data_IF_532368003220
#
_entry.id   IF_532368003220
#
_cell.length_a   1.000
_cell.length_b   1.000
_cell.length_c   1.000
_cell.angle_alpha   90.00
_cell.angle_beta   90.00
_cell.angle_gamma   90.00
#
_symmetry.space_group_name_H-M   'P 1'
#
loop_
_entity.id
_entity.type
_entity.pdbx_description
1 polymer ?
#
# COMPACT_ATOMS: atom_id res chain seq x y z
N UNK A 1 20.24 -6.62 -48.05
CA UNK A 1 20.18 -6.23 -47.28
C UNK A 1 19.47 -6.33 -46.18
N UNK A 2 19.68 -5.83 -45.25
CA UNK A 2 19.43 -6.61 -43.68
C UNK A 2 18.36 -6.57 -42.94
N UNK A 3 18.13 -7.48 -42.79
CA UNK A 3 16.59 -8.00 -42.80
C UNK A 3 16.58 -7.57 -40.79
N UNK A 4 15.71 -6.78 -40.81
CA UNK A 4 15.14 -6.36 -39.71
C UNK A 4 14.22 -6.90 -38.86
N UNK A 5 14.65 -8.16 -37.86
CA UNK A 5 13.27 -8.69 -37.22
C UNK A 5 12.45 -7.84 -36.25
N UNK A 6 11.59 -8.55 -35.71
CA UNK A 6 10.81 -7.78 -34.88
C UNK A 6 11.31 -7.31 -33.98
N UNK A 7 11.18 -5.91 -33.99
CA UNK A 7 11.49 -4.88 -33.01
C UNK A 7 11.07 -5.75 -31.22
N UNK A 8 12.47 -5.67 -30.44
CA UNK A 8 11.41 -6.01 -29.31
C UNK A 8 10.87 -5.38 -28.44
N UNK A 9 10.09 -5.47 -27.73
CA UNK A 9 8.98 -4.93 -26.86
C UNK A 9 9.71 -3.77 -26.08
N UNK A 10 9.13 -2.67 -26.03
CA UNK A 10 9.58 -1.19 -25.43
C UNK A 10 9.83 -1.69 -23.86
N UNK A 11 11.28 -1.50 -23.52
CA UNK A 11 10.94 -1.66 -22.05
C UNK A 11 10.39 -1.39 -21.10
N UNK A 12 9.68 -1.82 -19.99
CA UNK A 12 8.33 -1.13 -19.41
C UNK A 12 9.39 -0.30 -18.27
N UNK A 13 10.78 -0.47 -18.25
CA UNK A 13 11.24 0.78 -17.73
C UNK A 13 11.55 1.84 -18.59
N UNK A 14 11.00 2.70 -18.22
CA UNK A 14 11.69 4.35 -19.47
C UNK A 14 12.86 4.24 -19.39
N UNK A 15 13.70 4.62 -20.79
CA UNK A 15 14.84 4.25 -21.30
C UNK A 15 15.42 5.26 -20.18
N UNK A 16 16.07 5.47 -18.97
CA UNK A 16 16.66 6.10 -18.55
C UNK A 16 17.93 6.74 -19.56
N UNK A 17 18.50 6.14 -20.36
CA UNK A 17 19.37 6.53 -21.08
C UNK A 17 19.25 7.87 -21.93
N UNK A 18 17.92 8.50 -21.86
CA UNK A 18 17.41 9.66 -22.85
C UNK A 18 17.42 10.63 -21.70
N UNK A 19 18.06 10.39 -20.53
CA UNK A 19 17.53 11.51 -19.48
C UNK A 19 18.68 12.56 -19.25
N UNK A 20 18.84 13.59 -18.88
CA UNK A 20 19.37 14.42 -18.72
C UNK A 20 19.99 14.20 -17.43
N UNK A 21 21.40 14.31 -17.04
CA UNK A 21 22.47 13.63 -15.82
C UNK A 21 21.95 14.04 -14.52
N UNK A 22 21.75 15.61 -14.26
CA UNK A 22 21.65 15.64 -13.23
C UNK A 22 19.94 15.06 -13.04
N UNK A 23 19.30 15.08 -13.77
CA UNK A 23 17.80 14.20 -13.09
C UNK A 23 18.20 12.70 -12.93
N UNK A 24 18.52 12.07 -13.80
CA UNK A 24 19.31 10.79 -13.01
C UNK A 24 19.71 11.00 -11.82
N UNK A 25 20.37 11.62 -11.44
CA UNK A 25 21.51 11.84 -10.08
C UNK A 25 20.20 11.92 -9.18
N UNK A 26 19.12 12.85 -9.40
CA UNK A 26 18.60 13.24 -8.40
C UNK A 26 17.54 12.44 -8.26
N UNK A 27 16.75 11.43 -9.26
CA UNK A 27 16.31 10.00 -9.30
C UNK A 27 16.88 9.31 -8.26
N UNK A 28 18.11 9.24 -8.61
CA UNK A 28 19.16 8.38 -7.66
C UNK A 28 18.91 8.62 -5.68
N UNK A 29 19.13 9.80 -5.92
CA UNK A 29 18.86 10.62 -4.33
C UNK A 29 17.47 10.68 -3.77
N UNK A 30 16.55 10.52 -4.65
CA UNK A 30 14.97 10.12 -4.48
C UNK A 30 15.15 8.75 -4.02
N UNK A 31 15.37 8.01 -4.95
CA UNK A 31 15.18 6.13 -4.49
C UNK A 31 16.36 6.17 -3.30
N UNK A 32 16.83 6.71 -2.92
CA UNK A 32 17.66 6.28 -1.61
C UNK A 32 17.31 7.00 -0.29
N UNK A 33 16.22 8.26 -0.33
CA UNK A 33 15.64 8.48 0.89
C UNK A 33 14.06 7.82 0.84
N UNK A 34 13.66 7.74 -0.17
CA UNK A 34 12.34 7.28 -0.46
C UNK A 34 12.30 5.62 -0.59
N UNK A 35 12.91 4.90 -0.63
CA UNK A 35 12.94 3.16 -0.46
C UNK A 35 13.16 2.87 0.77
N UNK A 36 12.22 2.41 1.47
CA UNK A 36 12.43 1.90 2.80
C UNK A 36 13.49 1.17 2.55
N UNK A 37 13.99 0.14 2.25
CA UNK A 37 15.05 -1.38 2.74
C UNK A 37 14.08 -2.14 3.77
N UNK A 38 14.78 -3.57 3.18
CA UNK A 38 13.83 -4.64 4.11
C UNK A 38 13.80 -4.42 5.76
N UNK A 39 15.61 -4.27 5.91
CA UNK A 39 16.33 -4.24 7.48
C UNK A 39 15.49 -2.83 7.86
N UNK A 40 15.16 -1.89 7.81
CA UNK A 40 14.45 -0.52 7.94
C UNK A 40 13.14 -1.37 8.43
N UNK A 41 12.48 -1.93 7.07
CA UNK A 41 10.74 -2.17 7.73
C UNK A 41 10.95 -3.23 8.51
N UNK A 42 12.17 -4.45 8.72
CA UNK A 42 11.78 -5.15 9.82
C UNK A 42 12.05 -4.38 11.45
N UNK A 43 12.90 -3.19 11.01
CA UNK A 43 13.34 -2.49 12.64
C UNK A 43 11.87 -1.65 12.73
N UNK A 44 11.12 -1.07 12.46
CA UNK A 44 10.19 -0.71 12.29
C UNK A 44 8.93 -1.67 12.16
N UNK A 45 8.85 -2.90 12.17
CA UNK A 45 7.51 -3.46 12.08
C UNK A 45 8.03 -4.48 13.71
N UNK A 46 9.19 -4.57 14.08
CA UNK A 46 10.07 -5.32 15.79
C UNK A 46 9.31 -3.78 16.61
N UNK A 47 9.67 -2.67 16.30
CA UNK A 47 9.17 -1.50 16.77
C UNK A 47 7.62 -1.16 17.41
N UNK A 48 6.84 -1.73 16.35
CA UNK A 48 4.82 -1.66 16.36
C UNK A 48 4.81 -2.56 17.52
N UNK A 49 5.31 -4.00 17.37
CA UNK A 49 5.48 -5.58 18.26
C UNK A 49 5.31 -5.29 19.55
N UNK A 50 6.69 -4.26 19.46
CA UNK A 50 6.94 -3.53 21.22
C UNK A 50 6.03 -2.64 21.61
N UNK A 51 5.38 -1.44 20.89
CA UNK A 51 4.34 -0.86 21.04
C UNK A 51 3.06 -1.54 21.53
N UNK A 52 2.45 -2.26 20.48
CA UNK A 52 1.12 -2.89 20.83
C UNK A 52 1.89 -4.25 21.75
N UNK A 53 2.64 -4.62 22.58
CA UNK A 53 2.57 -5.18 23.56
C UNK A 53 2.42 -4.24 24.73
N UNK A 54 3.18 -3.16 25.01
CA UNK A 54 2.89 -2.02 26.39
C UNK A 54 1.38 -1.76 26.19
N UNK A 55 0.50 -1.75 25.04
CA UNK A 55 -0.59 -1.41 24.97
C UNK A 55 -0.43 -0.02 24.87
N UNK A 56 -1.65 0.87 24.27
CA UNK A 56 -1.54 2.06 24.01
C UNK A 56 -1.93 3.09 25.47
N UNK A 57 -1.46 4.07 25.46
CA UNK A 57 -1.53 4.95 26.40
C UNK A 57 -2.03 6.68 25.44
N UNK A 58 -3.39 6.66 25.87
CA UNK A 58 -3.60 8.21 24.96
C UNK A 58 -4.17 7.93 23.45
N UNK A 59 -5.13 9.01 23.14
CA UNK A 59 -5.56 8.72 21.35
C UNK A 59 -4.98 9.55 20.77
N UNK A 60 -4.15 9.75 19.50
CA UNK A 60 -4.24 10.65 18.42
C UNK A 60 -4.69 10.17 16.97
N UNK A 61 -5.16 10.92 16.28
CA UNK A 61 -5.28 11.04 14.94
C UNK A 61 -4.62 11.53 13.79
N UNK A 62 -4.24 11.36 12.91
CA UNK A 62 -3.53 11.43 12.01
C UNK A 62 -3.90 11.41 10.84
N UNK A 63 -4.19 13.08 10.06
CA UNK A 63 -4.92 13.06 8.85
C UNK A 63 -3.76 12.13 7.78
N UNK A 64 -4.73 11.86 6.86
CA UNK A 64 -4.25 11.38 5.95
C UNK A 64 -4.24 11.88 4.55
N UNK A 65 -3.33 12.93 3.86
CA UNK A 65 -3.84 13.57 2.79
C UNK A 65 -3.02 12.32 1.22
N UNK A 66 -4.45 11.99 0.52
CA UNK A 66 -3.84 11.26 -0.41
C UNK A 66 -2.98 12.19 -1.99
N UNK A 67 -1.96 11.74 -2.85
CA UNK A 67 -1.74 11.86 -3.70
C UNK A 67 -1.32 11.11 -4.73
N UNK A 68 -2.15 11.51 -5.76
CA UNK A 68 -1.82 9.99 -7.30
C UNK A 68 -1.33 10.63 -8.02
N UNK A 69 -0.87 9.78 -9.45
CA UNK A 69 -0.52 9.78 -10.79
C UNK A 69 -0.96 8.77 -11.44
N UNK A 70 -1.76 8.80 -12.07
CA UNK A 70 -2.20 7.67 -12.68
C UNK A 70 -1.94 8.13 -14.46
N UNK A 71 -0.89 7.26 -14.77
CA UNK A 71 -0.74 7.05 -16.36
C UNK A 71 -0.50 5.26 -17.14
N UNK A 72 -1.94 5.25 -17.45
CA UNK A 72 -1.77 3.95 -18.23
C UNK A 72 -1.35 3.73 -19.38
N UNK A 73 -0.22 5.10 -20.41
CA UNK A 73 0.22 4.61 -21.36
C UNK A 73 1.74 5.49 -21.34
N UNK A 74 2.64 4.54 -22.46
CA UNK A 74 3.81 5.47 -22.09
C UNK A 74 4.28 6.46 -22.65
N UNK A 75 3.11 7.20 -23.35
CA UNK A 75 3.35 8.77 -23.95
C UNK A 75 3.12 9.73 -22.74
N UNK A 76 2.98 9.64 -21.63
CA UNK A 76 2.39 10.16 -20.54
C UNK A 76 1.64 11.25 -20.55
N UNK A 77 1.01 11.38 -21.68
CA UNK A 77 -0.17 12.26 -22.57
C UNK A 77 -1.23 12.79 -20.91
N UNK A 78 -1.81 12.11 -20.51
CA UNK A 78 -2.25 12.00 -19.26
C UNK A 78 -1.62 12.33 -18.32
N UNK A 79 -0.52 12.71 -17.68
CA UNK A 79 0.27 13.32 -16.69
C UNK A 79 0.55 14.73 -17.09
N UNK A 80 0.90 14.84 -18.73
CA UNK A 80 0.80 16.24 -19.29
C UNK A 80 -0.41 16.96 -18.97
N UNK A 81 -1.64 16.55 -19.29
CA UNK A 81 -3.30 17.07 -19.57
C UNK A 81 -3.31 17.30 -17.76
N UNK A 82 -3.12 16.67 -17.07
CA UNK A 82 -3.48 16.67 -15.93
C UNK A 82 -2.19 17.48 -15.16
N UNK A 83 -0.92 18.37 -15.58
CA UNK A 83 -0.38 19.17 -15.12
C UNK A 83 -0.62 20.31 -15.62
N UNK A 84 -0.98 20.60 -17.24
CA UNK A 84 -1.80 21.57 -17.42
C UNK A 84 -2.89 22.19 -16.92
N UNK A 85 -3.28 21.58 -17.16
CA UNK A 85 -5.05 21.72 -16.58
C UNK A 85 -5.06 22.00 -15.17
N UNK A 86 -4.52 21.67 -14.41
CA UNK A 86 -3.99 21.46 -12.75
C UNK A 86 -3.37 22.43 -12.15
N UNK A 87 -2.10 22.84 -12.77
CA UNK A 87 -1.25 23.54 -12.27
C UNK A 87 -0.78 24.43 -13.02
N UNK A 88 -0.87 24.50 -14.73
CA UNK A 88 -0.50 25.64 -15.56
C UNK A 88 0.69 25.59 -16.04
N UNK A 89 1.30 23.95 -15.71
CA UNK A 89 2.53 23.72 -16.34
C UNK A 89 2.28 22.98 -17.52
N UNK A 90 3.45 23.23 -18.47
CA UNK A 90 3.80 22.56 -19.70
C UNK A 90 4.89 21.78 -19.28
N UNK A 91 4.83 20.45 -19.28
CA UNK A 91 6.50 20.02 -19.09
C UNK A 91 6.93 19.35 -20.18
N UNK A 92 8.11 19.06 -20.23
CA UNK A 92 8.85 18.36 -21.15
C UNK A 92 8.82 16.46 -20.91
N UNK A 93 9.33 15.72 -21.99
CA UNK A 93 9.49 14.39 -21.54
C UNK A 93 9.99 13.90 -20.52
N UNK A 94 11.43 14.58 -20.27
CA UNK A 94 12.20 14.26 -19.37
C UNK A 94 11.27 14.59 -17.96
N UNK A 95 10.84 15.80 -17.81
CA UNK A 95 9.82 15.87 -16.61
C UNK A 95 8.92 15.18 -16.45
N UNK A 96 8.45 14.92 -17.76
CA UNK A 96 7.27 13.64 -17.33
C UNK A 96 7.61 12.42 -16.46
N UNK A 97 9.03 12.33 -17.26
CA UNK A 97 9.61 10.63 -16.95
C UNK A 97 9.69 10.65 -15.61
N UNK A 98 10.35 11.60 -15.04
CA UNK A 98 10.86 12.20 -13.57
C UNK A 98 9.53 12.21 -12.85
N UNK A 99 8.45 12.86 -12.82
CA UNK A 99 7.39 12.83 -12.55
C UNK A 99 6.32 11.53 -12.14
N UNK A 100 6.40 10.79 -13.12
CA UNK A 100 5.82 9.39 -13.13
C UNK A 100 7.02 8.53 -11.83
N UNK A 101 8.50 8.38 -12.22
CA UNK A 101 9.16 7.74 -10.98
C UNK A 101 9.40 8.82 -9.45
N UNK A 102 8.89 9.13 -9.59
CA UNK A 102 8.81 10.47 -8.26
C UNK A 102 7.69 9.77 -7.43
N UNK A 103 6.24 9.63 -8.47
CA UNK A 103 5.14 8.97 -8.11
C UNK A 103 5.50 7.51 -8.00
N UNK A 104 5.57 6.31 -8.55
CA UNK A 104 6.22 5.33 -8.45
C UNK A 104 6.77 4.94 -7.05
N UNK A 105 8.21 5.72 -6.79
CA UNK A 105 8.62 5.84 -5.73
C UNK A 105 7.89 5.91 -3.99
N UNK A 106 7.50 7.11 -4.36
CA UNK A 106 6.20 7.58 -3.09
C UNK A 106 5.19 6.39 -3.10
N UNK A 107 4.18 5.83 -3.88
CA UNK A 107 3.47 4.60 -3.97
C UNK A 107 4.30 3.56 -3.44
N UNK A 108 5.48 3.16 -3.57
CA UNK A 108 6.42 2.20 -3.54
C UNK A 108 6.64 2.27 -1.71
N UNK A 109 7.11 3.26 -1.53
CA UNK A 109 6.90 3.23 -0.20
C UNK A 109 5.70 3.55 1.03
N UNK A 110 4.64 4.18 0.14
CA UNK A 110 3.86 4.00 0.91
C UNK A 110 3.24 2.56 1.52
N UNK A 111 3.13 1.84 0.16
CA UNK A 111 2.48 0.35 0.46
C UNK A 111 3.41 -0.46 1.45
N UNK A 112 4.94 -0.30 1.16
CA UNK A 112 6.28 -0.24 2.10
C UNK A 112 5.94 -0.56 3.47
N UNK A 113 5.29 0.92 3.94
CA UNK A 113 5.26 1.15 5.46
C UNK A 113 4.03 0.82 6.25
N UNK A 114 2.83 0.51 4.78
CA UNK A 114 2.05 0.03 5.33
C UNK A 114 2.02 -1.71 6.28
N UNK A 115 2.52 -2.34 5.21
CA UNK A 115 3.18 -3.43 5.60
C UNK A 115 3.27 -3.98 6.55
N UNK A 116 4.14 -2.77 7.37
CA UNK A 116 4.90 -3.07 8.40
C UNK A 116 3.32 -3.18 9.71
N UNK A 117 2.55 -2.45 9.69
CA UNK A 117 1.61 -2.44 11.11
C UNK A 117 0.60 -3.82 10.45
N UNK A 118 0.34 -4.49 9.35
CA UNK A 118 0.13 -5.65 9.02
C UNK A 118 0.61 -7.13 9.63
N UNK A 119 1.84 -6.60 9.29
CA UNK A 119 3.57 -7.79 9.66
C UNK A 119 3.35 -7.82 11.26
N UNK A 120 2.88 -7.00 12.06
CA UNK A 120 3.54 -6.15 13.24
C UNK A 120 2.25 -7.03 14.12
N UNK A 121 1.25 -6.79 13.91
CA UNK A 121 -0.12 -7.55 14.23
C UNK A 121 -0.42 -9.27 13.85
N UNK A 122 0.35 -9.57 12.90
CA UNK A 122 0.58 -11.27 12.44
C UNK A 122 1.69 -11.92 13.50
N UNK A 123 2.47 -10.81 13.67
CA UNK A 123 3.71 -11.59 14.59
C UNK A 123 3.14 -11.30 16.51
N UNK A 124 2.79 -10.26 16.72
CA UNK A 124 2.22 -10.11 18.34
C UNK A 124 0.75 -11.60 18.48
N UNK A 125 0.20 -11.43 17.32
CA UNK A 125 -1.11 -12.86 17.47
C UNK A 125 -0.41 -13.96 17.18
N UNK A 126 0.49 -14.63 16.75
CA UNK A 126 1.31 -15.42 15.96
C UNK A 126 0.66 -16.08 14.79
N UNK A 127 0.21 -15.22 13.73
CA UNK A 127 -0.51 -15.46 12.50
C UNK A 127 0.27 -16.41 11.61
N UNK A 128 0.54 -17.47 11.55
CA UNK A 128 1.29 -17.65 10.67
C UNK A 128 0.50 -17.77 8.83
N UNK A 129 -0.91 -17.46 9.06
CA UNK A 129 -1.43 -17.60 7.61
C UNK A 129 -2.69 -16.84 8.57
N UNK A 130 -3.05 -15.99 7.43
CA UNK A 130 -4.35 -14.87 7.51
C UNK A 130 -4.71 -13.93 6.12
N UNK A 131 -6.21 -13.73 6.27
CA UNK A 131 -6.87 -12.66 5.53
C UNK A 131 -6.79 -11.55 6.28
N UNK A 132 -6.34 -10.57 5.28
CA UNK A 132 -5.99 -9.20 6.33
C UNK A 132 -7.16 -8.32 5.27
N UNK A 133 -8.32 -8.23 5.85
CA UNK A 133 -9.26 -7.15 5.39
C UNK A 133 -8.70 -5.89 5.22
N UNK A 134 -8.89 -5.21 4.01
CA UNK A 134 -8.48 -3.59 3.58
C UNK A 134 -8.82 -3.00 2.72
N UNK A 135 -9.56 -2.02 3.29
CA UNK A 135 -10.62 -1.35 2.62
C UNK A 135 -9.64 0.47 2.74
N UNK A 136 -10.41 1.27 1.26
CA UNK A 136 -10.02 2.32 1.31
C UNK A 136 -9.43 2.86 -0.20
N UNK A 137 -9.53 3.67 -0.41
CA UNK A 137 -9.09 4.27 -2.14
C UNK A 137 -7.66 3.94 -2.48
N UNK A 138 -7.00 4.18 -1.51
CA UNK A 138 -5.20 3.31 -1.82
C UNK A 138 -5.45 2.02 -2.00
N UNK A 139 -5.82 1.15 -1.35
CA UNK A 139 -5.97 -0.06 -1.59
C UNK A 139 -6.46 -0.75 -2.73
N UNK A 140 -7.72 -0.10 -2.79
CA UNK A 140 -8.82 -0.66 -4.07
C UNK A 140 -8.30 -0.04 -5.63
N UNK A 141 -7.95 1.34 -5.39
CA UNK A 141 -7.67 1.73 -6.75
C UNK A 141 -5.74 2.34 -7.08
N UNK A 142 -5.08 2.52 -6.02
CA UNK A 142 -3.84 2.76 -6.29
C UNK A 142 -2.75 2.00 -7.39
N UNK A 143 -2.19 1.86 -8.33
CA UNK A 143 -1.85 0.75 -9.00
C UNK A 143 -0.81 0.36 -8.62
N UNK A 144 -0.75 -1.15 -8.72
CA UNK A 144 0.51 -2.15 -7.92
C UNK A 144 0.43 -2.26 -6.45
N UNK A 145 -0.61 -1.10 -5.47
CA UNK A 145 0.05 -1.06 -4.29
C UNK A 145 -0.43 -2.53 -3.43
N UNK A 146 -1.23 -3.16 -3.90
CA UNK A 146 -1.29 -4.45 -3.24
C UNK A 146 0.01 -5.44 -3.71
N UNK A 147 0.36 -5.29 -4.75
CA UNK A 147 1.56 -6.07 -5.48
C UNK A 147 2.87 -5.66 -4.08
N UNK A 148 2.83 -3.90 -4.40
CA UNK A 148 4.40 -3.89 -3.74
C UNK A 148 4.28 -4.13 -2.32
N UNK A 149 2.80 -3.62 -1.45
CA UNK A 149 2.63 -4.24 -0.42
C UNK A 149 3.16 -5.90 0.03
N UNK A 150 2.51 -6.93 -0.87
CA UNK A 150 2.72 -8.14 -0.83
C UNK A 150 4.20 -8.85 -1.03
N UNK A 151 5.32 -7.96 -1.93
CA UNK A 151 6.69 -7.69 -1.68
C UNK A 151 6.75 -7.35 -0.33
N UNK A 152 6.79 -6.41 0.18
CA UNK A 152 7.18 -5.96 1.72
C UNK A 152 6.74 -6.76 2.32
N UNK A 153 5.48 -7.38 2.72
CA UNK A 153 5.29 -8.65 3.78
C UNK A 153 6.28 -9.88 3.50
N UNK A 154 6.33 -10.29 2.32
CA UNK A 154 7.72 -11.38 1.88
C UNK A 154 8.96 -11.02 2.90
N UNK A 155 9.75 -9.98 2.44
CA UNK A 155 10.81 -9.23 2.99
C UNK A 155 10.69 -9.17 4.38
N UNK A 156 9.48 -8.81 4.99
CA UNK A 156 9.50 -8.43 6.62
C UNK A 156 9.43 -9.79 7.24
N UNK A 157 8.60 -10.83 6.58
CA UNK A 157 8.40 -11.94 7.20
C UNK A 157 8.96 -12.82 6.88
N UNK A 158 10.08 -12.94 5.63
CA UNK A 158 11.50 -13.55 5.14
C UNK A 158 10.70 -14.50 4.87
N UNK A 159 9.99 -15.04 3.85
CA UNK A 159 9.30 -15.34 2.96
C UNK A 159 10.25 -15.96 1.96
N UNK A 160 10.29 -17.24 1.47
CA UNK A 160 10.95 -17.79 0.19
C UNK A 160 10.26 -16.57 -1.06
N UNK A 161 10.86 -16.79 -2.10
CA UNK A 161 10.46 -16.12 -3.33
C UNK A 161 9.23 -17.20 -4.17
N UNK A 162 8.19 -16.64 -4.59
CA UNK A 162 6.90 -17.40 -5.20
C UNK A 162 7.42 -18.61 -6.23
N UNK A 163 7.12 -19.68 -5.94
CA UNK A 163 7.69 -20.72 -6.92
C UNK A 163 6.43 -20.42 -8.53
N UNK A 164 5.54 -20.06 -8.33
CA UNK A 164 4.55 -19.91 -9.38
C UNK A 164 4.05 -17.97 -8.92
N UNK A 165 4.17 -17.50 -9.86
CA UNK A 165 3.49 -15.89 -9.45
C UNK A 165 2.18 -15.84 -9.06
N UNK A 166 1.25 -16.88 -9.70
CA UNK A 166 -0.25 -17.36 -9.02
C UNK A 166 -0.53 -17.55 -7.86
N UNK A 167 0.65 -18.29 -7.28
CA UNK A 167 0.45 -18.64 -6.09
C UNK A 167 0.03 -17.51 -4.55
N UNK A 168 -0.45 -18.23 -3.48
CA UNK A 168 -0.88 -17.32 -2.52
C UNK A 168 0.09 -17.06 -1.51
N UNK A 169 0.80 -15.80 -1.05
CA UNK A 169 1.18 -15.82 0.22
C UNK A 169 0.65 -15.93 1.65
N UNK A 170 1.38 -16.81 2.43
CA UNK A 170 0.87 -16.92 3.78
C UNK A 170 -0.15 -16.01 4.68
N UNK A 171 -0.04 -14.91 4.28
CA UNK A 171 -0.58 -13.85 4.53
C UNK A 171 -0.99 -12.42 3.40
N UNK A 172 -2.37 -12.97 2.80
CA UNK A 172 -2.94 -12.16 1.95
C UNK A 172 -3.57 -10.82 2.42
N UNK A 173 -3.45 -9.65 1.92
CA UNK A 173 -4.13 -8.08 1.89
C UNK A 173 -5.77 -8.48 0.93
N UNK A 174 -6.10 -8.51 1.24
CA UNK A 174 -7.70 -8.83 0.41
C UNK A 174 -8.57 -7.27 0.49
N UNK A 175 -9.36 -7.24 -0.41
CA UNK A 175 -10.29 -6.27 -0.65
C UNK A 175 -11.32 -6.65 0.63
N UNK A 176 -11.52 -5.84 1.50
CA UNK A 176 -13.26 -5.92 2.63
C UNK A 176 -14.05 -5.40 2.18
N UNK A 177 -14.91 -6.30 2.28
CA UNK A 177 -16.84 -6.02 2.51
C UNK A 177 -17.14 -4.40 3.45
N UNK A 178 -17.70 -3.88 3.05
CA UNK A 178 -18.29 -2.28 3.69
C UNK A 178 -18.53 -2.77 5.49
N UNK A 179 -17.47 -2.04 5.88
CA UNK A 179 -17.05 -2.37 7.75
C UNK A 179 -18.33 -1.26 8.32
N UNK A 180 -18.50 -0.28 7.30
CA UNK A 180 -19.37 0.56 8.01
C UNK A 180 -20.74 0.61 7.64
N UNK A 181 -21.27 -0.46 6.94
CA UNK A 181 -22.68 -0.27 6.88
C UNK A 181 -22.99 -1.99 7.58
N UNK A 182 -22.47 -3.02 6.31
CA UNK A 182 -22.44 -4.28 6.73
C UNK A 182 -22.01 -4.89 7.89
N UNK A 183 -21.03 -4.18 8.45
CA UNK A 183 -19.87 -4.65 9.75
C UNK A 183 -20.72 -4.26 11.17
N UNK A 184 -21.01 -3.19 10.84
CA UNK A 184 -21.90 -2.38 12.19
C UNK A 184 -23.09 -2.81 12.43
N UNK A 185 -24.09 -3.46 11.29
CA UNK A 185 -25.19 -4.47 11.17
C UNK A 185 -24.90 -5.27 11.99
N UNK A 186 -23.92 -5.93 11.49
CA UNK A 186 -23.83 -7.89 11.68
C UNK A 186 -23.03 -7.34 13.92
N UNK A 187 -22.33 -6.16 14.34
CA UNK A 187 -22.43 -6.16 15.17
C UNK A 187 -23.26 -5.97 15.92
N UNK A 188 -24.21 -5.06 15.95
CA UNK A 188 -25.00 -4.54 16.19
C UNK A 188 -26.06 -5.88 16.57
N UNK A 189 -26.36 -6.96 15.63
CA UNK A 189 -27.21 -7.97 15.71
C UNK A 189 -26.65 -9.34 16.56
N UNK A 190 -25.64 -9.28 16.43
CA UNK A 190 -24.37 -10.14 17.53
C UNK A 190 -24.65 -9.37 19.21
N UNK A 191 -24.72 -8.02 19.60
CA UNK A 191 -24.87 -7.35 20.63
C UNK A 191 -26.20 -8.26 20.83
N UNK A 192 -27.74 -7.72 20.01
CA UNK A 192 -28.74 -8.05 20.30
C UNK A 192 -28.99 -9.55 20.79
N UNK A 193 -28.43 -10.61 20.27
CA UNK A 193 -28.33 -12.01 20.25
C UNK A 193 -27.26 -12.15 21.77
N UNK A 194 -26.54 -11.66 21.66
CA UNK A 194 -25.63 -12.09 23.44
C UNK A 194 -26.45 -11.37 24.67
N UNK A 195 -27.28 -10.41 24.21
CA UNK A 195 -27.94 -9.38 25.48
C UNK A 195 -29.38 -10.50 25.42
N UNK A 196 -29.55 -11.09 24.71
CA UNK A 196 -31.22 -12.31 25.07
C UNK A 196 -30.51 -13.27 25.71
N UNK A 197 -29.19 -13.42 25.20
CA UNK A 197 -28.44 -14.99 26.57
C UNK A 197 -27.97 -14.61 27.77
N UNK A 198 -28.25 -12.53 28.37
CA UNK A 198 -28.09 -12.42 29.32
C UNK A 198 -26.71 -11.65 29.51
N UNK A 199 -25.78 -11.93 28.68
CA UNK A 199 -24.89 -11.30 28.50
C UNK A 199 -24.43 -9.85 27.81
N UNK A 200 -24.68 -8.99 28.96
CA UNK A 200 -24.08 -7.60 29.20
C UNK A 200 -22.98 -6.76 28.65
N UNK A 201 -22.06 -7.39 28.65
CA UNK A 201 -20.66 -7.08 29.18
C UNK A 201 -20.39 -6.29 28.15
N UNK A 202 -19.73 -5.19 28.30
CA UNK A 202 -18.90 -3.60 27.41
C UNK A 202 -20.54 -3.15 26.64
N UNK A 203 -21.54 -3.56 27.20
CA UNK A 203 -22.39 -2.21 26.90
C UNK A 203 -22.90 -0.90 27.83
N UNK A 204 -22.64 0.43 27.22
CA UNK A 204 -23.10 1.25 28.24
C UNK A 204 -23.87 1.54 28.67
N UNK A 205 -25.02 1.43 28.12
CA UNK A 205 -26.57 1.29 28.79
C UNK A 205 -27.66 -0.05 28.81
N UNK A 206 -27.10 -0.92 29.34
CA UNK A 206 -27.51 -2.00 29.44
C UNK A 206 -29.19 -2.20 29.68
N UNK A 207 -29.74 -0.70 30.53
CA UNK A 207 -31.00 -0.75 30.70
C UNK A 207 -31.91 -0.95 29.06
N UNK A 208 -31.44 -0.53 28.50
CA UNK A 208 -32.27 -0.17 27.07
C UNK A 208 -32.69 -1.24 26.65
N UNK A 209 -32.73 -2.79 27.17
CA UNK A 209 -32.53 -4.08 26.52
C UNK A 209 -33.59 -5.05 27.67
N UNK A 210 -34.04 -4.17 28.43
CA UNK A 210 -34.88 -5.22 29.95
C UNK A 210 -36.47 -5.22 28.84
#
# INVERSE_FOLDING_TARGET
>A
MVGIGPKPPPSRKGSMAELPQDLVQEIRHLEEILIVKASKLKEITNHFVSELEKGNVEGGSIPMNPTWVMDPFENLSETQDLFAAKLNLNLNRAELEFVRRLAELVGTRAARLSACGVAAICKKKNYETCHVGADGSVFNKYPHFKERGALALREILDWPEKKNPTDEDPIEILAAEDGSGVGAALIAALTLKRVQQGNVAGILHPDNFK
#
